data_IF_677677293311
#
_entry.id   IF_677677293311
#
_cell.length_a   1.000
_cell.length_b   1.000
_cell.length_c   1.000
_cell.angle_alpha   90.00
_cell.angle_beta   90.00
_cell.angle_gamma   90.00
#
_symmetry.space_group_name_H-M   'P 1'
#
loop_
_entity.id
_entity.type
_entity.pdbx_description
1 polymer ?
#
# COMPACT_ATOMS: atom_id res chain seq x y z
N UNK A 1 -1.44 -27.20 3.56
CA UNK A 1 -2.84 -26.27 3.47
C UNK A 1 -2.76 -25.86 2.22
N UNK A 2 -4.25 -25.73 1.38
CA UNK A 2 -4.14 -25.24 -0.03
C UNK A 2 -3.91 -24.00 0.07
N UNK A 3 -3.44 -23.11 0.84
CA UNK A 3 -2.95 -21.71 0.22
C UNK A 3 -1.20 -21.85 -0.32
N UNK A 4 -0.90 -22.87 0.05
CA UNK A 4 1.09 -22.92 -0.33
C UNK A 4 0.60 -23.59 -2.05
N UNK A 5 -0.68 -24.12 -2.61
CA UNK A 5 -0.63 -24.20 -3.85
C UNK A 5 -0.80 -22.75 -4.49
N UNK A 6 -1.30 -21.70 -4.31
CA UNK A 6 -1.36 -20.46 -4.89
C UNK A 6 -0.18 -19.89 -5.64
N UNK A 7 0.00 -19.24 -6.80
CA UNK A 7 0.99 -18.54 -7.32
C UNK A 7 0.72 -17.14 -6.61
N UNK A 8 1.78 -16.62 -6.34
CA UNK A 8 2.19 -15.26 -5.88
C UNK A 8 0.63 -14.43 -5.89
N UNK A 9 0.64 -14.19 -7.34
CA UNK A 9 -0.34 -13.44 -8.25
C UNK A 9 -1.84 -13.82 -7.59
N UNK A 10 -1.92 -15.24 -7.61
CA UNK A 10 -3.27 -15.63 -6.83
C UNK A 10 -3.51 -15.85 -5.73
N UNK A 11 -2.44 -15.86 -5.25
CA UNK A 11 -2.71 -15.60 -3.54
C UNK A 11 -2.58 -14.11 -3.03
N UNK A 12 -2.24 -13.10 -4.24
CA UNK A 12 -2.28 -11.49 -3.79
C UNK A 12 -3.98 -11.56 -4.48
N UNK A 13 -4.31 -12.39 -5.53
CA UNK A 13 -6.01 -11.88 -5.94
C UNK A 13 -7.25 -12.15 -4.84
N UNK A 14 -6.92 -13.43 -4.34
CA UNK A 14 -7.54 -14.18 -3.24
C UNK A 14 -7.54 -12.82 -2.10
N UNK A 15 -6.97 -12.90 -1.44
CA UNK A 15 -6.71 -11.75 -0.27
C UNK A 15 -7.28 -10.81 -0.27
N UNK A 16 -7.07 -10.34 -1.47
CA UNK A 16 -7.56 -8.69 -2.41
C UNK A 16 -9.28 -9.21 -1.97
N UNK A 17 -9.72 -10.29 -2.79
CA UNK A 17 -11.15 -10.89 -2.87
C UNK A 17 -11.76 -10.70 -0.99
N UNK A 18 -11.00 -11.46 -0.69
CA UNK A 18 -11.37 -11.48 0.89
C UNK A 18 -11.63 -9.81 1.95
N UNK A 19 -10.14 -9.33 1.11
CA UNK A 19 -10.14 -8.03 1.99
C UNK A 19 -11.36 -7.37 1.44
N UNK A 20 -12.15 -6.95 0.11
CA UNK A 20 -12.84 -6.20 0.21
C UNK A 20 -14.12 -6.85 0.02
N UNK A 21 -14.65 -7.98 0.26
CA UNK A 21 -16.17 -8.46 0.73
C UNK A 21 -15.66 -8.43 2.61
N UNK A 22 -14.45 -7.58 3.23
CA UNK A 22 -15.03 -7.84 4.37
C UNK A 22 -14.92 -9.32 5.22
N UNK A 23 -14.50 -10.21 4.80
CA UNK A 23 -14.71 -11.24 5.41
C UNK A 23 -13.41 -11.61 6.19
N UNK A 24 -14.37 -11.63 7.68
CA UNK A 24 -13.40 -11.89 8.97
C UNK A 24 -13.69 -13.32 9.09
N UNK A 25 -12.24 -13.66 8.45
CA UNK A 25 -11.58 -15.09 9.08
C UNK A 25 -10.11 -15.15 9.58
N UNK A 26 -9.91 -14.31 10.97
CA UNK A 26 -8.26 -13.78 11.55
C UNK A 26 -7.66 -15.28 10.98
N UNK A 27 -7.83 -16.22 11.18
CA UNK A 27 -7.32 -17.47 11.10
C UNK A 27 -6.44 -17.61 9.28
N UNK A 28 -7.44 -17.54 8.46
CA UNK A 28 -7.05 -17.37 7.02
C UNK A 28 -6.31 -16.27 6.90
N UNK A 29 -6.12 -15.23 7.68
CA UNK A 29 -5.04 -14.13 7.38
C UNK A 29 -3.72 -14.13 8.18
N UNK A 30 -3.81 -15.03 9.44
CA UNK A 30 -2.44 -15.64 10.21
C UNK A 30 -2.21 -16.53 9.24
N UNK A 31 -2.36 -17.45 8.82
CA UNK A 31 -2.46 -18.64 7.90
C UNK A 31 -1.65 -18.06 6.65
N UNK A 32 -2.05 -17.25 6.19
CA UNK A 32 -1.62 -16.34 4.57
C UNK A 32 -0.35 -15.59 4.73
N UNK A 33 -0.08 -15.05 6.05
CA UNK A 33 1.13 -14.44 6.05
C UNK A 33 2.27 -14.47 5.93
N UNK A 34 3.05 -15.85 6.53
CA UNK A 34 4.20 -16.46 6.20
C UNK A 34 4.56 -17.12 4.68
N UNK A 35 3.24 -17.10 4.07
CA UNK A 35 3.41 -17.68 2.61
C UNK A 35 3.05 -16.29 1.78
N UNK A 36 2.71 -15.36 1.91
CA UNK A 36 3.00 -13.98 1.29
C UNK A 36 4.28 -13.23 1.37
N UNK A 37 4.88 -13.62 2.94
CA UNK A 37 6.30 -13.17 3.26
C UNK A 37 7.03 -13.85 2.47
N UNK A 38 7.07 -15.05 2.30
CA UNK A 38 8.27 -15.61 1.48
C UNK A 38 8.10 -15.38 -0.01
N UNK A 39 6.98 -15.09 -0.35
CA UNK A 39 6.56 -14.45 -1.92
C UNK A 39 6.82 -13.43 -2.37
N UNK A 40 7.35 -12.31 -1.27
CA UNK A 40 7.44 -11.04 -1.51
C UNK A 40 7.74 -10.71 -2.85
N UNK A 41 9.00 -10.91 -3.09
CA UNK A 41 10.20 -10.87 -4.36
C UNK A 41 9.57 -11.43 -5.43
N UNK A 42 8.57 -12.46 -5.44
CA UNK A 42 7.83 -12.84 -6.33
C UNK A 42 6.92 -12.01 -6.88
N UNK A 43 5.93 -11.06 -6.22
CA UNK A 43 5.70 -10.42 -6.81
C UNK A 43 5.60 -9.08 -7.65
N UNK A 44 5.11 -8.74 -8.53
CA UNK A 44 5.13 -7.34 -9.36
C UNK A 44 4.64 -6.49 -8.41
N UNK A 45 5.46 -4.92 -8.65
CA UNK A 45 5.49 -4.22 -8.15
C UNK A 45 3.46 -3.77 -7.90
N UNK A 46 2.21 -4.12 -8.67
CA UNK A 46 1.38 -4.41 -8.62
C UNK A 46 0.78 -5.34 -7.34
N UNK A 47 1.52 -6.56 -7.52
CA UNK A 47 0.68 -7.56 -6.62
C UNK A 47 1.16 -7.08 -5.25
N UNK A 48 2.19 -6.44 -4.95
CA UNK A 48 2.63 -5.84 -3.65
C UNK A 48 1.87 -4.96 -3.33
N UNK A 49 1.19 -4.04 -4.71
CA UNK A 49 0.32 -2.88 -3.89
C UNK A 49 -1.51 -3.54 -3.09
N UNK A 50 -1.25 -4.71 -3.97
CA UNK A 50 -2.40 -5.47 -3.84
C UNK A 50 -2.58 -6.10 -2.79
N UNK A 51 -1.66 -6.57 -2.15
CA UNK A 51 -1.69 -7.35 -1.18
C UNK A 51 -1.20 -6.28 0.08
N UNK A 52 -0.46 -5.53 0.20
CA UNK A 52 -0.56 -4.41 0.44
C UNK A 52 -1.85 -4.23 1.48
N UNK A 53 -2.68 -3.04 -0.17
CA UNK A 53 -4.07 -2.96 0.55
C UNK A 53 -5.22 -3.97 1.11
N UNK A 54 -4.90 -5.17 0.56
CA UNK A 54 -5.94 -6.57 1.11
C UNK A 54 -5.63 -6.07 2.55
N UNK A 55 -4.59 -6.30 3.06
CA UNK A 55 -4.20 -6.70 4.74
C UNK A 55 -4.41 -5.65 5.70
N UNK A 56 -4.37 -4.04 5.08
CA UNK A 56 -4.98 -2.99 5.68
C UNK A 56 -6.18 -2.96 5.70
N UNK A 57 -6.71 -2.95 4.21
CA UNK A 57 -8.26 -3.01 4.15
C UNK A 57 -9.11 -3.89 5.46
N UNK A 58 -8.60 -4.78 5.73
CA UNK A 58 -9.34 -5.57 6.45
C UNK A 58 -8.82 -5.69 7.85
N UNK A 59 -8.26 -4.76 7.98
CA UNK A 59 -7.63 -4.66 9.18
C UNK A 59 -6.60 -5.42 10.35
N UNK A 60 -5.66 -5.94 9.10
CA UNK A 60 -5.06 -7.58 9.57
C UNK A 60 -3.71 -6.80 9.91
N UNK A 61 -2.76 -6.89 10.88
CA UNK A 61 -1.42 -6.57 10.96
C UNK A 61 -0.29 -7.20 10.51
N UNK A 62 0.25 -7.52 9.89
CA UNK A 62 0.86 -8.69 9.47
C UNK A 62 2.81 -7.70 9.72
N UNK A 63 3.34 -7.33 10.87
CA UNK A 63 4.69 -6.54 10.56
C UNK A 63 5.47 -7.54 10.05
N UNK A 64 6.07 -8.64 9.81
CA UNK A 64 6.82 -9.28 9.63
C UNK A 64 6.23 -9.11 7.51
N UNK A 65 5.11 -9.33 7.04
CA UNK A 65 4.65 -9.49 5.66
C UNK A 65 4.74 -7.73 5.33
N UNK A 66 4.90 -6.48 6.03
CA UNK A 66 4.72 -4.86 5.44
C UNK A 66 6.57 -4.99 6.04
N UNK A 67 7.42 -5.26 6.83
CA UNK A 67 8.76 -5.56 6.58
C UNK A 67 9.47 -5.54 5.36
N UNK A 68 9.01 -7.23 4.55
CA UNK A 68 9.46 -7.57 3.64
C UNK A 68 8.52 -6.99 2.44
N UNK A 69 7.79 -6.49 2.13
CA UNK A 69 6.81 -5.25 1.34
C UNK A 69 7.87 -4.02 1.59
N UNK A 70 8.05 -3.75 2.70
CA UNK A 70 8.83 -2.23 2.35
C UNK A 70 10.35 -2.46 1.67
N UNK A 71 10.98 -3.76 2.39
CA UNK A 71 12.16 -3.81 1.80
C UNK A 71 11.95 -4.16 0.06
N UNK A 72 11.56 -4.82 -0.25
CA UNK A 72 11.34 -5.35 -1.83
C UNK A 72 10.23 -3.75 -2.74
N UNK A 73 9.84 -3.39 -2.00
CA UNK A 73 8.78 -2.16 -2.82
C UNK A 73 10.25 -1.14 -2.86
N UNK A 74 11.18 -0.87 -1.75
CA UNK A 74 11.68 0.60 -1.58
C UNK A 74 13.04 0.31 -2.87
N UNK A 75 13.32 -0.73 -2.87
CA UNK A 75 14.20 -1.48 -4.54
C UNK A 75 13.29 -1.11 -5.53
N UNK A 76 12.57 -1.47 -5.71
CA UNK A 76 11.67 -1.16 -7.07
C UNK A 76 10.77 -0.23 -7.08
N UNK A 77 10.92 1.07 -6.44
CA UNK A 77 10.25 1.84 -5.84
C UNK A 77 9.55 2.63 -7.55
N UNK A 78 10.72 2.97 -8.44
CA UNK A 78 10.31 3.38 -9.74
C UNK A 78 9.61 2.45 -10.15
N UNK A 79 9.16 0.99 -10.43
CA UNK A 79 8.53 0.31 -11.30
C UNK A 79 7.32 0.17 -11.06
N UNK A 80 6.72 1.21 -9.69
CA UNK A 80 5.40 1.21 -9.77
C UNK A 80 4.61 1.79 -10.87
N UNK A 81 3.08 1.45 -10.48
CA UNK A 81 2.58 2.89 -11.84
C UNK A 81 2.30 3.54 -10.01
N UNK A 82 1.85 5.30 -10.72
CA UNK A 82 1.03 6.16 -9.68
C UNK A 82 0.24 5.76 -8.82
N UNK A 83 -0.53 4.86 -9.30
CA UNK A 83 -2.00 4.06 -8.41
C UNK A 83 -1.06 3.16 -7.68
N UNK A 84 -0.21 2.12 -7.92
CA UNK A 84 0.26 0.99 -7.49
C UNK A 84 0.99 1.83 -6.18
N UNK A 85 2.04 2.94 -6.35
CA UNK A 85 2.93 3.31 -5.16
C UNK A 85 1.50 4.27 -4.11
N UNK A 86 0.87 4.56 -4.84
CA UNK A 86 -0.56 5.42 -3.84
C UNK A 86 -0.79 4.39 -3.18
N UNK A 87 -1.64 2.96 -3.58
CA UNK A 87 -2.69 2.28 -2.54
C UNK A 87 -1.24 1.54 -1.50
N UNK A 88 0.25 1.02 -2.29
CA UNK A 88 1.02 0.72 -1.33
C UNK A 88 1.48 1.76 0.35
N UNK A 89 1.30 2.98 0.01
CA UNK A 89 1.92 3.89 0.92
C UNK A 89 0.68 4.21 1.63
N UNK A 90 -0.63 3.98 1.20
CA UNK A 90 -1.60 4.07 2.07
C UNK A 90 -1.66 3.00 2.75
N UNK A 91 -1.44 1.74 2.32
CA UNK A 91 -1.65 0.54 3.52
C UNK A 91 -0.90 0.47 4.70
N UNK A 92 0.62 1.10 3.92
CA UNK A 92 1.55 1.45 5.13
C UNK A 92 0.82 2.19 6.37
N UNK A 93 0.36 3.55 5.97
CA UNK A 93 -0.15 4.73 6.78
C UNK A 93 -1.14 4.08 7.70
N UNK A 94 -1.99 3.49 6.53
CA UNK A 94 -3.98 2.50 7.28
C UNK A 94 -3.65 1.91 8.85
N UNK A 95 -2.24 1.16 8.75
CA UNK A 95 -1.80 0.17 9.48
C UNK A 95 -0.49 0.58 10.60
N UNK A 96 -0.42 1.92 10.26
CA UNK A 96 0.18 2.87 11.28
C UNK A 96 1.71 1.64 11.42
N UNK A 97 2.14 1.10 9.89
CA UNK A 97 3.56 0.62 9.84
C UNK A 97 4.58 1.64 9.39
N UNK A 98 5.43 1.72 10.71
CA UNK A 98 6.65 2.95 9.82
C UNK A 98 7.68 2.20 8.60
N UNK A 99 7.85 2.89 7.63
CA UNK A 99 8.73 2.62 6.84
C UNK A 99 9.18 3.60 5.74
N UNK A 100 10.29 4.43 6.65
CA UNK A 100 10.69 5.51 6.59
C UNK A 100 11.37 5.62 5.30
N UNK A 101 12.03 4.51 4.90
CA UNK A 101 12.93 4.25 3.94
C UNK A 101 11.99 4.26 2.52
N UNK A 102 11.13 3.43 2.48
CA UNK A 102 9.86 3.28 1.48
C UNK A 102 9.14 4.82 1.56
N UNK A 103 8.71 5.76 2.53
CA UNK A 103 8.73 7.01 2.26
C UNK A 103 9.00 7.81 1.68
N UNK A 104 10.52 7.92 1.77
CA UNK A 104 11.57 8.79 1.45
C UNK A 104 11.79 8.45 -0.01
N UNK A 105 11.90 7.07 -0.33
CA UNK A 105 12.26 6.69 -1.76
C UNK A 105 10.86 7.00 -2.53
N UNK A 106 9.87 7.02 -2.16
CA UNK A 106 8.59 7.66 -3.08
C UNK A 106 8.91 8.76 -3.10
N UNK A 107 8.92 9.97 -2.32
CA UNK A 107 8.98 11.11 -2.23
C UNK A 107 9.91 11.73 -3.51
N UNK A 108 10.93 11.08 -3.02
CA UNK A 108 12.36 11.56 -4.15
C UNK A 108 11.54 10.91 -5.83
N UNK A 109 10.97 10.08 -5.56
CA UNK A 109 10.16 9.79 -7.16
C UNK A 109 9.15 10.24 -7.41
N UNK A 110 8.32 11.47 -6.42
CA UNK A 110 7.01 11.86 -6.90
C UNK A 110 7.33 12.89 -6.99
N UNK A 111 7.64 13.77 -6.38
CA UNK A 111 8.14 14.90 -6.41
C UNK A 111 8.85 16.02 -7.84
N UNK A 112 9.93 14.93 -8.53
CA UNK A 112 10.12 15.32 -9.81
C UNK A 112 9.02 15.02 -11.23
N UNK A 113 7.91 14.13 -10.68
CA UNK A 113 6.94 13.67 -11.58
C UNK A 113 5.67 13.80 -11.46
N UNK A 114 5.54 15.03 -10.71
CA UNK A 114 4.14 15.32 -10.11
C UNK A 114 3.63 15.38 -11.02
N UNK A 115 3.02 16.22 -12.34
CA UNK A 115 2.76 16.71 -13.42
C UNK A 115 2.20 14.90 -14.13
N UNK A 116 2.41 13.77 -13.83
CA UNK A 116 2.37 12.46 -13.98
C UNK A 116 1.42 11.53 -13.34
N UNK A 117 1.45 11.81 -12.59
CA UNK A 117 0.38 11.71 -11.12
C UNK A 117 -1.08 11.83 -11.31
N UNK A 118 -1.61 11.21 -11.38
CA UNK A 118 -3.20 11.36 -11.40
C UNK A 118 -3.38 12.13 -9.99
N UNK A 119 -4.69 12.95 -9.96
CA UNK A 119 -5.21 13.88 -8.95
C UNK A 119 -5.42 12.73 -7.89
N UNK A 120 -6.51 11.70 -8.02
CA UNK A 120 -6.81 10.70 -6.71
C UNK A 120 -5.38 9.85 -6.38
N UNK A 121 -3.96 9.33 -6.57
CA UNK A 121 -2.91 9.35 -6.77
C UNK A 121 -2.00 10.19 -5.54
N UNK A 122 -2.58 11.25 -5.86
CA UNK A 122 -1.53 12.62 -5.19
C UNK A 122 -2.21 12.76 -3.75
N UNK A 123 -3.75 13.11 -4.23
CA UNK A 123 -4.26 12.81 -2.86
C UNK A 123 -4.00 12.02 -1.72
N UNK A 124 -4.13 10.57 -2.06
CA UNK A 124 -4.32 9.38 -1.54
C UNK A 124 -2.46 9.63 -0.98
N UNK A 125 -1.36 9.92 -1.68
CA UNK A 125 -0.49 9.85 -1.11
C UNK A 125 -0.03 10.83 -0.32
N UNK A 126 -0.45 12.22 -0.52
CA UNK A 126 -0.64 13.24 0.31
C UNK A 126 -1.01 13.05 2.11
N UNK A 127 -2.54 12.78 2.13
CA UNK A 127 -2.91 11.96 3.02
C UNK A 127 -2.14 10.87 3.86
N UNK A 128 -1.71 9.83 3.10
CA UNK A 128 -0.23 8.61 3.85
C UNK A 128 0.92 9.62 4.50
N UNK A 129 1.38 10.45 4.10
CA UNK A 129 2.64 10.93 3.95
C UNK A 129 2.35 11.69 5.30
N UNK A 130 0.94 13.20 5.19
CA UNK A 130 0.37 13.49 6.40
C UNK A 130 -0.15 12.48 8.20
N UNK A 131 -0.43 10.98 7.77
CA UNK A 131 -0.55 10.23 8.75
C UNK A 131 0.23 9.57 9.06
N UNK A 132 1.49 9.70 8.83
CA UNK A 132 2.76 9.00 9.22
C UNK A 132 3.58 9.99 10.02
N UNK A 133 3.13 11.48 10.02
CA UNK A 133 3.73 12.93 10.40
C UNK A 133 4.97 13.36 9.59
N UNK A 134 4.89 12.41 8.22
CA UNK A 134 6.19 12.76 7.59
C UNK A 134 6.25 13.67 6.52
N UNK A 135 7.31 15.08 6.72
CA UNK A 135 6.99 16.13 6.06
C UNK A 135 6.88 16.33 4.65
N UNK A 136 5.81 16.41 3.83
CA UNK A 136 6.23 16.40 2.22
C UNK A 136 5.04 18.09 2.04
N UNK A 137 5.79 18.76 2.19
CA UNK A 137 4.80 19.77 1.73
C UNK A 137 4.57 20.31 0.37
N UNK A 138 5.09 19.84 -0.43
CA UNK A 138 5.34 19.66 -2.10
C UNK A 138 4.24 18.96 -2.54
N UNK A 139 3.57 17.68 -1.82
CA UNK A 139 2.62 17.13 -1.65
C UNK A 139 1.45 18.01 -1.46
N UNK A 140 1.61 18.38 -0.35
CA UNK A 140 0.32 19.34 0.40
C UNK A 140 -0.20 20.59 -0.50
N UNK A 141 0.55 20.82 -1.76
CA UNK A 141 0.68 22.57 -2.52
C UNK A 141 0.28 21.47 -3.40
N UNK A 142 0.19 20.04 -4.22
CA UNK A 142 -0.38 19.70 -5.34
C UNK A 142 -1.82 19.09 -5.12
N UNK A 143 -2.24 18.83 -3.82
CA UNK A 143 -3.51 18.84 -3.70
C UNK A 143 -4.80 20.36 -4.06
N UNK A 144 -5.96 19.87 -4.57
CA UNK A 144 -6.51 21.10 -5.00
C UNK A 144 -7.39 21.23 -3.59
N UNK A 145 -7.79 22.86 -3.01
CA UNK A 145 -8.64 23.12 -2.25
C UNK A 145 -9.83 22.24 -1.76
N UNK A 146 -10.34 21.89 -2.62
CA UNK A 146 -11.41 21.01 -2.41
C UNK A 146 -11.27 19.52 -1.66
N UNK A 147 -10.21 18.92 -1.82
CA UNK A 147 -10.05 17.57 -1.29
C UNK A 147 -9.69 17.45 0.58
N UNK A 148 -9.23 18.59 0.55
CA UNK A 148 -8.63 19.01 1.68
C UNK A 148 -9.61 18.89 3.08
N UNK A 149 -11.02 19.03 2.68
CA UNK A 149 -12.25 18.80 3.54
C UNK A 149 -12.23 17.33 4.09
N UNK A 150 -11.93 16.51 3.54
CA UNK A 150 -11.82 14.82 3.86
C UNK A 150 -10.98 14.67 5.37
N UNK A 151 -10.71 15.41 6.57
CA UNK A 151 -10.12 15.15 7.33
C UNK A 151 -10.26 13.92 8.19
N UNK A 152 -10.22 12.90 6.93
CA UNK A 152 -10.12 11.37 7.77
C UNK A 152 -10.01 10.34 6.70
N UNK A 153 -9.32 8.88 6.78
CA UNK A 153 -8.97 7.98 5.83
C UNK A 153 -10.04 8.54 4.06
N UNK A 154 -9.46 8.49 2.81
CA UNK A 154 -10.20 9.18 1.77
C UNK A 154 -11.16 7.30 1.32
N UNK A 155 -12.23 8.04 1.30
CA UNK A 155 -13.65 7.11 0.52
C UNK A 155 -13.14 7.16 -0.78
N UNK A 156 -12.01 6.25 -1.37
CA UNK A 156 -11.76 5.51 -3.00
C UNK A 156 -11.10 4.45 -2.74
N UNK A 157 -11.22 3.49 -3.84
CA UNK A 157 -12.05 2.71 -3.95
C UNK A 157 -12.42 1.31 -3.44
N UNK A 158 -13.86 1.01 -3.89
CA UNK A 158 -13.81 -0.39 -2.59
C UNK A 158 -13.07 -0.98 -3.85
#
# INVERSE_FOLDING_TARGET
>A
GRLREFSPVGLASLLWAFGTARFRSPTLWADAAPIATCQVDRLSPQGMAVLAWAYASAQQPSPELFRALSVAAEARVSEFSAQGLSMLLWAFARLQHPAPALFDAAHARVVPALADFDTQSIVMMSWAFESVAYPAPSLMTAVPARSRMYGGVPPWPA
#
